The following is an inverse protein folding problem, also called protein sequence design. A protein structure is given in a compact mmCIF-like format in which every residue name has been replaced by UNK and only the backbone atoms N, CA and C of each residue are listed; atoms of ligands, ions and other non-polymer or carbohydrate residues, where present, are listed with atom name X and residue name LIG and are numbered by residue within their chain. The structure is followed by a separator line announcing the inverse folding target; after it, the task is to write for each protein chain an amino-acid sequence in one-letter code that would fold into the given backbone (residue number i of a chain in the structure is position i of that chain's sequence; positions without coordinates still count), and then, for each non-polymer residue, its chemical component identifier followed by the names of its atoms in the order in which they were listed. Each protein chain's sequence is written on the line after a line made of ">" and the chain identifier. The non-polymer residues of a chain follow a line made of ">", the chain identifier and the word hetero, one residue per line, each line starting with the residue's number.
data_IF_986406581408
#
_entry.id   IF_986406581408
#
_cell.length_a   1.000
_cell.length_b   1.000
_cell.length_c   1.000
_cell.angle_alpha   90.00
_cell.angle_beta   90.00
_cell.angle_gamma   90.00
#
_symmetry.space_group_name_H-M   'P 1'
#
loop_
_entity.id
_entity.type
_entity.pdbx_description
1 polymer ?
#
# COMPACT_ATOMS: atom_id res chain seq x y z
N UNK A 1 7.72 14.08 -3.38
CA UNK A 1 6.93 13.22 -2.71
C UNK A 1 7.37 12.07 -2.15
N UNK A 2 7.51 11.02 -1.08
CA UNK A 2 8.16 10.00 -0.75
C UNK A 2 7.06 8.84 -0.95
N UNK A 3 7.20 7.76 -1.56
CA UNK A 3 6.13 6.92 -1.71
C UNK A 3 6.82 5.45 -0.42
N UNK A 4 5.43 4.68 -0.90
CA UNK A 4 5.84 3.58 0.34
C UNK A 4 6.99 2.78 0.37
N UNK A 5 6.82 2.81 -1.27
CA UNK A 5 7.98 1.75 -1.64
C UNK A 5 9.28 2.21 -1.10
N UNK A 6 9.52 3.70 -1.51
CA UNK A 6 10.50 4.34 -1.39
C UNK A 6 11.36 4.35 -0.09
N UNK A 7 10.45 4.35 0.89
CA UNK A 7 10.47 4.29 2.57
C UNK A 7 11.20 2.67 2.90
N UNK A 8 10.47 1.72 1.93
CA UNK A 8 10.58 0.31 2.41
C UNK A 8 11.98 0.37 1.76
N UNK A 9 12.62 0.33 0.99
CA UNK A 9 13.91 0.57 0.62
C UNK A 9 14.86 1.24 1.25
N UNK A 10 14.57 2.42 1.69
CA UNK A 10 15.19 3.14 2.54
C UNK A 10 16.04 2.41 4.00
N UNK A 11 14.73 1.81 4.35
CA UNK A 11 14.89 0.78 5.98
C UNK A 11 15.34 -0.58 5.70
N UNK A 12 15.46 -1.23 4.16
CA UNK A 12 16.31 -1.95 3.95
C UNK A 12 17.62 -1.91 3.58
N UNK A 13 18.32 -0.40 2.89
CA UNK A 13 19.35 -0.12 2.34
C UNK A 13 19.68 1.40 2.17
N UNK A 14 20.09 2.20 2.71
CA UNK A 14 20.47 3.33 2.55
C UNK A 14 21.02 3.63 1.50
N UNK A 15 21.36 2.62 0.50
CA UNK A 15 22.27 2.96 -0.75
C UNK A 15 21.81 2.76 -1.64
N UNK A 16 20.94 1.47 -1.87
CA UNK A 16 19.93 1.52 -2.58
C UNK A 16 18.54 2.54 -2.84
N UNK A 17 18.11 2.96 -1.61
CA UNK A 17 17.43 4.08 -1.61
C UNK A 17 18.06 5.26 -2.04
N UNK A 18 19.24 5.45 -1.83
CA UNK A 18 20.19 6.85 -2.36
C UNK A 18 20.77 6.31 -4.45
N UNK A 19 20.75 5.62 -4.11
CA UNK A 19 20.43 5.24 -6.13
C UNK A 19 19.21 5.06 -6.47
N UNK A 20 17.98 4.80 -6.10
CA UNK A 20 16.63 5.25 -6.71
C UNK A 20 16.27 6.45 -6.59
N UNK A 21 16.69 7.49 -5.77
CA UNK A 21 16.32 8.91 -6.01
C UNK A 21 17.10 9.55 -6.72
N UNK A 22 18.10 8.94 -7.17
CA UNK A 22 19.32 9.25 -7.91
C UNK A 22 18.83 9.04 -9.76
N UNK A 23 18.05 8.45 -9.96
CA UNK A 23 18.19 7.59 -11.24
C UNK A 23 19.07 6.71 -11.62
N UNK A 24 19.96 6.00 -10.62
CA UNK A 24 21.04 5.16 -11.36
C UNK A 24 20.00 3.73 -10.95
N UNK A 25 20.27 3.18 -12.34
CA UNK A 25 19.99 1.85 -12.71
C UNK A 25 20.79 1.15 -12.27
N UNK A 26 20.00 -0.25 -11.66
CA UNK A 26 20.65 -1.40 -11.24
C UNK A 26 21.80 -1.68 -12.46
N UNK A 27 23.17 -2.36 -12.08
CA UNK A 27 23.73 -2.77 -13.04
C UNK A 27 23.47 -4.46 -12.96
N UNK A 28 22.53 -4.91 -12.73
CA UNK A 28 22.11 -6.32 -12.96
C UNK A 28 20.66 -6.40 -13.10
N UNK A 29 20.24 -6.54 -14.37
CA UNK A 29 18.64 -6.62 -14.06
C UNK A 29 17.64 -7.85 -13.09
N UNK A 30 16.68 -7.74 -12.79
CA UNK A 30 16.36 -8.77 -11.88
C UNK A 30 15.90 -10.38 -12.51
N UNK A 31 16.18 -11.13 -12.08
CA UNK A 31 16.70 -13.05 -12.02
C UNK A 31 14.80 -12.89 -12.10
N UNK A 32 14.79 -13.94 -12.95
CA UNK A 32 13.68 -15.05 -13.05
C UNK A 32 12.75 -15.72 -11.98
N UNK A 33 13.52 -15.70 -10.73
CA UNK A 33 13.32 -15.71 -9.42
C UNK A 33 12.41 -14.29 -9.23
N UNK A 34 12.92 -13.17 -9.38
CA UNK A 34 12.29 -12.04 -8.98
C UNK A 34 11.19 -11.73 -9.81
N UNK A 35 11.07 -12.13 -11.02
CA UNK A 35 9.67 -11.90 -11.66
C UNK A 35 8.92 -12.84 -11.69
N UNK A 36 9.14 -14.07 -10.59
CA UNK A 36 8.14 -14.93 -10.67
C UNK A 36 7.34 -14.64 -9.15
N UNK A 37 8.45 -13.89 -8.06
CA UNK A 37 7.83 -13.57 -6.67
C UNK A 37 6.38 -12.44 -6.85
N UNK A 38 6.84 -11.61 -8.14
CA UNK A 38 6.48 -10.50 -8.34
C UNK A 38 4.90 -10.84 -9.51
N UNK A 39 4.78 -11.92 -9.88
CA UNK A 39 3.88 -12.20 -10.56
C UNK A 39 2.85 -12.96 -9.68
N UNK A 40 3.27 -13.76 -8.55
CA UNK A 40 2.68 -14.26 -7.25
C UNK A 40 2.39 -13.10 -6.60
N UNK A 41 2.68 -12.09 -5.80
CA UNK A 41 2.50 -11.31 -5.74
C UNK A 41 0.98 -10.60 -6.58
N UNK A 42 0.89 -10.29 -7.49
CA UNK A 42 -0.28 -9.25 -8.30
C UNK A 42 -0.98 -10.79 -8.10
N UNK A 43 -0.91 -11.51 -8.44
CA UNK A 43 -1.90 -13.11 -8.10
C UNK A 43 -2.72 -12.86 -6.82
N UNK A 44 -2.03 -12.89 -5.76
CA UNK A 44 -2.27 -13.10 -4.38
C UNK A 44 -3.14 -11.70 -4.09
N UNK A 45 -2.62 -10.43 -4.66
CA UNK A 45 -3.58 -9.14 -4.68
C UNK A 45 -5.05 -9.42 -5.27
N UNK A 46 -5.49 -9.58 -6.31
CA UNK A 46 -6.15 -10.00 -7.16
C UNK A 46 -7.11 -10.91 -6.20
N UNK A 47 -6.86 -12.15 -6.07
CA UNK A 47 -7.35 -12.84 -5.13
C UNK A 47 -8.05 -12.16 -3.73
N UNK A 48 -7.50 -11.25 -3.23
CA UNK A 48 -7.49 -11.05 -1.89
C UNK A 48 -8.79 -9.61 -1.98
N UNK A 49 -8.96 -9.62 -3.09
CA UNK A 49 -10.45 -8.49 -3.88
C UNK A 49 -11.65 -9.51 -3.58
N UNK A 50 -11.46 -10.79 -3.33
CA UNK A 50 -12.63 -11.33 -3.37
C UNK A 50 -13.40 -11.48 -1.86
N UNK A 51 -12.66 -11.12 -0.71
CA UNK A 51 -12.76 -11.22 0.42
C UNK A 51 -13.82 -10.09 0.49
N UNK A 52 -13.92 -9.39 0.22
CA UNK A 52 -14.74 -8.15 0.37
C UNK A 52 -15.40 -7.63 -1.06
N UNK A 53 -16.26 -8.70 -1.93
CA UNK A 53 -16.32 -8.34 -3.13
C UNK A 53 -17.38 -7.49 -3.04
N UNK A 54 -17.48 -6.86 -4.57
CA UNK A 54 -18.65 -5.43 -4.62
C UNK A 54 -17.35 -4.04 -4.73
N UNK A 55 -16.35 -4.45 -4.13
CA UNK A 55 -15.88 -3.03 -3.60
C UNK A 55 -15.38 -2.48 -5.08
N UNK A 56 -14.46 -1.27 -5.11
CA UNK A 56 -14.09 -0.38 -6.02
C UNK A 56 -12.41 0.01 -6.38
N UNK A 57 -11.85 -0.48 -6.97
CA UNK A 57 -10.44 -0.31 -7.19
C UNK A 57 -10.00 1.59 -7.90
N UNK A 58 -9.17 1.81 -7.35
CA UNK A 58 -8.20 3.14 -7.57
C UNK A 58 -7.14 2.77 -8.63
N UNK A 59 -7.68 3.21 -9.95
CA UNK A 59 -6.39 2.94 -11.04
C UNK A 59 -5.57 3.40 -10.92
N UNK A 60 -4.59 2.97 -11.22
CA UNK A 60 -3.08 3.22 -11.25
C UNK A 60 -2.62 3.64 -12.26
N UNK A 61 -2.42 5.87 -11.69
CA UNK A 61 -1.98 6.33 -12.37
C UNK A 61 -0.94 6.97 -12.80
N UNK A 62 0.33 6.67 -12.83
CA UNK A 62 1.79 7.00 -12.86
C UNK A 62 1.63 8.20 -12.91
N UNK A 63 2.69 9.14 -12.01
CA UNK A 63 2.88 10.22 -11.53
C UNK A 63 1.55 11.29 -11.05
N UNK A 64 0.37 10.95 -11.36
CA UNK A 64 -0.75 11.06 -10.74
C UNK A 64 -1.31 11.21 -9.35
N UNK A 65 -0.27 10.77 -8.39
CA UNK A 65 -0.67 10.27 -7.15
C UNK A 65 -2.16 11.37 -6.25
N UNK A 66 -1.61 12.89 -6.69
CA UNK A 66 -3.31 13.44 -6.21
C UNK A 66 -4.63 13.40 -6.93
N UNK A 67 -4.68 12.61 -8.33
CA UNK A 67 -5.77 11.97 -8.74
C UNK A 67 -6.17 10.85 -7.96
N UNK A 68 -4.88 10.21 -7.40
CA UNK A 68 -5.86 8.75 -7.06
C UNK A 68 -6.28 8.92 -5.74
N UNK A 69 -5.73 9.97 -4.95
CA UNK A 69 -5.93 10.68 -4.03
C UNK A 69 -7.41 11.04 -3.80
N UNK A 70 -7.87 11.89 -4.63
CA UNK A 70 -9.05 12.42 -4.86
C UNK A 70 -10.44 11.21 -5.41
N UNK A 71 -9.64 10.25 -6.46
CA UNK A 71 -10.49 8.96 -6.49
C UNK A 71 -11.11 8.54 -5.19
N UNK A 72 -9.95 8.40 -4.14
CA UNK A 72 -9.81 7.78 -3.12
C UNK A 72 -11.03 7.91 -2.21
N UNK A 73 -10.91 9.65 -2.34
CA UNK A 73 -12.03 10.57 -1.52
C UNK A 73 -13.49 10.53 -2.16
N UNK A 74 -13.58 10.50 -3.52
CA UNK A 74 -14.85 10.81 -3.78
C UNK A 74 -15.13 9.07 -3.58
N UNK A 75 -14.49 8.29 -3.33
CA UNK A 75 -15.30 6.91 -3.06
C UNK A 75 -15.68 6.73 -1.79
N UNK A 76 -15.07 7.52 -0.62
CA UNK A 76 -15.41 7.56 0.27
C UNK A 76 -16.67 8.18 0.53
N UNK A 77 -16.43 9.16 0.03
CA UNK A 77 -17.77 10.40 0.26
C UNK A 77 -18.80 9.83 -0.43
N UNK A 78 -18.87 9.27 -1.24
CA UNK A 78 -20.03 8.16 -2.45
C UNK A 78 -20.66 6.78 -1.73
N UNK A 79 -19.87 7.00 -0.21
CA UNK A 79 -20.29 5.36 0.72
C UNK A 79 -19.60 4.34 0.46
N UNK A 80 -18.92 4.06 -0.39
CA UNK A 80 -18.63 2.93 -0.81
C UNK A 80 -17.68 2.44 0.44
N UNK A 81 -18.27 1.00 0.20
CA UNK A 81 -17.63 0.17 1.89
C UNK A 81 -16.71 -0.64 1.83
N UNK A 82 -16.27 -0.82 0.50
CA UNK A 82 -14.37 -1.50 -0.11
C UNK A 82 -13.91 -0.75 -0.85
N UNK A 83 -12.86 -0.84 -0.84
CA UNK A 83 -11.99 0.31 -1.93
C UNK A 83 -10.66 -0.49 -1.71
N UNK A 84 -10.03 -1.10 -2.97
CA UNK A 84 -8.75 -1.72 -3.49
C UNK A 84 -8.23 -0.39 -3.97
N UNK A 85 -6.47 -0.69 -3.82
CA UNK A 85 -5.74 0.41 -3.92
C UNK A 85 -5.93 1.63 -3.74
N UNK A 86 -6.95 2.09 -2.45
CA UNK A 86 -6.83 2.94 -1.80
C UNK A 86 -5.60 3.72 -1.71
N UNK A 87 -5.95 5.19 -2.30
CA UNK A 87 -4.35 6.11 -2.55
C UNK A 87 -4.51 7.01 -1.63
N UNK A 88 -3.42 7.71 -0.82
CA UNK A 88 -3.40 8.58 0.37
C UNK A 88 -1.91 9.38 0.22
N UNK A 89 -2.54 11.02 0.82
CA UNK A 89 -1.30 11.72 0.84
C UNK A 89 -1.32 12.37 2.15
N UNK A 90 -0.12 12.75 2.66
CA UNK A 90 -0.39 13.29 4.19
C UNK A 90 1.45 13.75 4.26
N UNK A 91 1.63 14.85 4.50
CA UNK A 91 3.08 15.88 4.80
C UNK A 91 4.28 14.92 3.70
N UNK A 92 3.62 15.00 2.68
CA UNK A 92 4.33 14.47 1.34
C UNK A 92 4.69 13.12 0.97
N UNK A 93 4.23 12.17 1.91
CA UNK A 93 3.82 11.04 1.84
C UNK A 93 2.73 10.20 1.24
N UNK A 94 3.28 9.47 0.02
CA UNK A 94 2.35 9.28 -0.67
C UNK A 94 2.10 7.30 -0.43
N UNK A 95 0.79 6.79 -0.12
CA UNK A 95 1.04 5.50 0.26
C UNK A 95 -0.30 4.58 -0.45
N UNK A 96 -0.38 3.68 -0.76
CA UNK A 96 -1.52 2.89 -1.79
C UNK A 96 -1.39 1.28 -0.83
N UNK A 97 -2.78 1.62 -0.42
CA UNK A 97 -3.71 0.15 0.74
C UNK A 97 -3.89 -0.23 -0.29
N UNK A 98 -3.69 -2.14 0.25
CA UNK A 98 -3.86 -2.39 -1.29
C UNK A 98 -5.66 -3.21 -0.75
N UNK A 99 -5.80 -2.82 0.61
CA UNK A 99 -7.69 -3.26 0.50
C UNK A 99 -8.00 -2.86 2.01
N UNK A 100 -9.01 -1.95 1.97
CA UNK A 100 -9.93 -0.94 3.10
C UNK A 100 -11.14 -1.71 3.24
N UNK A 101 -11.88 -1.47 4.26
CA UNK A 101 -13.10 -1.97 4.25
C UNK A 101 -13.78 -1.34 5.43
N UNK A 102 -14.77 -0.53 5.31
CA UNK A 102 -15.57 0.09 6.65
C UNK A 102 -16.42 -0.86 7.38
N UNK A 103 -16.05 -0.70 8.45
CA UNK A 103 -16.90 -1.16 9.87
C UNK A 103 -17.57 0.33 10.03
N UNK A 104 -18.38 -0.65 11.12
CA UNK A 104 -18.90 0.35 12.70
C UNK A 104 -18.13 1.23 13.24
N UNK A 105 -16.58 0.56 13.71
CA UNK A 105 -15.36 1.51 14.24
C UNK A 105 -14.88 2.35 13.23
N UNK A 106 -14.79 2.63 11.97
CA UNK A 106 -14.02 3.34 11.09
C UNK A 106 -13.61 2.09 9.52
N UNK A 107 -12.31 2.33 9.41
CA UNK A 107 -11.93 1.95 8.34
C UNK A 107 -10.76 0.63 8.98
N UNK A 108 -10.98 -0.34 8.28
CA UNK A 108 -10.30 -1.78 8.66
C UNK A 108 -9.20 -1.62 7.30
N UNK A 109 -7.41 -1.83 7.60
CA UNK A 109 -6.64 -2.11 6.82
C UNK A 109 -6.15 -3.20 6.54
N UNK A 110 -6.30 -3.56 5.35
CA UNK A 110 -5.16 -5.08 5.12
C UNK A 110 -4.41 -5.05 4.20
N UNK A 111 -3.40 -4.95 4.57
CA UNK A 111 -2.28 -5.19 3.77
C UNK A 111 -2.17 -6.97 3.16
N UNK A 112 -1.87 -7.06 1.57
CA UNK A 112 -1.53 -8.52 1.20
C UNK A 112 -0.14 -8.62 0.96
N UNK A 113 0.22 -9.93 0.95
CA UNK A 113 1.33 -10.45 1.05
C UNK A 113 1.52 -12.17 0.42
N UNK A 114 2.12 -12.10 -0.57
CA UNK A 114 2.52 -13.65 -0.85
C UNK A 114 3.31 -14.27 -0.29
N UNK A 115 3.56 -13.79 1.22
CA UNK A 115 4.42 -14.94 2.35
C UNK A 115 3.83 -15.64 3.11
N UNK A 116 4.88 -16.65 3.36
CA UNK A 116 4.15 -17.77 4.87
C UNK A 116 4.61 -17.15 6.17
N UNK A 117 5.24 -16.03 6.42
CA UNK A 117 5.74 -15.59 7.40
C UNK A 117 5.51 -14.33 7.45
N UNK A 118 5.56 -13.26 8.88
CA UNK A 118 5.53 -11.77 8.85
C UNK A 118 6.97 -11.33 9.16
N UNK A 119 7.69 -10.90 8.35
CA UNK A 119 8.78 -9.67 8.02
C UNK A 119 9.01 -8.52 8.84
N UNK A 120 10.18 -7.70 9.13
CA UNK A 120 10.24 -6.94 10.30
C UNK A 120 9.74 -5.47 8.41
N UNK A 121 9.95 -5.56 7.47
CA UNK A 121 9.55 -4.88 6.43
C UNK A 121 8.28 -4.92 6.27
N UNK A 122 7.78 -5.84 6.15
CA UNK A 122 5.98 -5.55 6.56
C UNK A 122 5.36 -4.88 7.55
N UNK A 123 6.08 -4.74 8.90
CA UNK A 123 5.59 -3.62 10.19
C UNK A 123 5.57 -2.36 9.23
N UNK A 124 7.41 -2.20 8.76
CA UNK A 124 7.55 -0.92 8.16
C UNK A 124 6.16 -0.29 7.39
N UNK A 125 5.87 -1.41 6.39
CA UNK A 125 4.98 -0.77 5.66
C UNK A 125 3.54 -0.48 6.14
N UNK A 126 3.20 -2.00 7.21
CA UNK A 126 2.33 -1.39 7.82
C UNK A 126 2.09 0.11 8.58
N UNK A 127 3.14 0.43 9.27
CA UNK A 127 3.46 1.81 9.92
C UNK A 127 3.47 2.62 9.17
N UNK A 128 3.72 3.01 8.06
CA UNK A 128 3.89 4.35 7.29
C UNK A 128 2.28 3.80 6.91
N UNK A 129 2.04 3.03 6.25
CA UNK A 129 0.24 3.29 5.77
C UNK A 129 -0.44 3.78 7.16
N UNK A 130 -0.84 3.36 8.14
CA UNK A 130 -1.15 3.54 9.56
C UNK A 130 -1.17 5.44 9.54
N UNK A 131 0.25 5.44 9.63
CA UNK A 131 1.04 7.01 10.30
C UNK A 131 -0.35 8.26 8.96
N UNK A 132 -0.09 7.76 7.51
CA UNK A 132 -0.75 8.51 6.12
C UNK A 132 -1.90 8.42 6.61
N UNK A 133 -2.71 7.42 7.01
CA UNK A 133 -4.04 7.29 7.21
C UNK A 133 -4.82 8.27 8.53
N UNK A 134 -4.26 7.56 9.54
CA UNK A 134 -4.31 8.73 10.55
C UNK A 134 -4.32 9.82 10.43
N UNK A 135 -3.52 10.90 9.08
CA UNK A 135 -3.19 11.91 9.66
C UNK A 135 -4.15 12.71 8.45
N UNK A 136 -4.37 11.90 7.30
CA UNK A 136 -5.51 11.77 6.63
C UNK A 136 -7.06 12.27 6.95
N UNK A 137 -7.05 12.59 8.10
CA UNK A 137 -8.61 12.56 8.35
C UNK A 137 -9.79 11.47 8.60
N UNK A 138 -8.97 10.64 8.17
CA UNK A 138 -9.77 9.21 7.86
C UNK A 138 -9.52 8.39 9.83
N UNK A 139 -10.78 7.98 10.05
CA UNK A 139 -11.25 7.41 11.12
C UNK A 139 -11.12 6.01 11.00
N UNK A 140 -9.67 5.28 11.31
CA UNK A 140 -9.04 4.06 10.99
C UNK A 140 -9.24 3.38 11.89
N UNK A 141 -10.14 1.85 12.22
CA UNK A 141 -9.88 1.19 13.34
C UNK A 141 -7.96 1.32 13.94
N UNK A 142 -7.93 0.93 15.04
CA UNK A 142 -6.90 0.62 16.31
C UNK A 142 -5.88 -0.94 15.38
N UNK A 143 -5.01 -0.68 15.46
CA UNK A 143 -4.14 -2.10 14.98
C UNK A 143 -4.31 -3.05 15.78
N UNK A 144 -4.89 -4.27 14.92
CA UNK A 144 -4.89 -5.34 16.01
C UNK A 144 -3.63 -6.06 15.67
N UNK A 145 -2.51 -7.07 17.04
CA UNK A 145 -1.38 -7.43 16.77
C UNK A 145 -1.86 -8.58 16.12
N UNK A 146 -1.04 -9.42 15.55
CA UNK A 146 -1.15 -10.64 15.00
C UNK A 146 -1.07 -11.68 16.24
N UNK A 147 -2.07 -12.35 16.14
CA UNK A 147 -2.12 -13.26 17.52
C UNK A 147 -1.23 -14.59 17.23
N UNK A 148 -0.04 -14.91 18.03
CA UNK A 148 1.36 -15.18 17.64
C UNK A 148 0.63 -16.77 17.87
#
# INVERSE_FOLDING_TARGET
>A
MLSKSKFILGQQCIKSFWLDINNIEPTNPPDDGAKERLSAGNEVGEISKQIFSGGKEVPYLPGKEKEMFRITKKFIDDGVTSIYEGSFICDDIFVRVDLMHKTKKGWDIYEVKSSSSVRSYHEYDASIQWHVLKLSLIHISEPTRPSS
#
